data_IF_193142222433
#
_entry.id   IF_193142222433
#
_cell.length_a   1.000
_cell.length_b   1.000
_cell.length_c   1.000
_cell.angle_alpha   90.00
_cell.angle_beta   90.00
_cell.angle_gamma   90.00
#
_symmetry.space_group_name_H-M   'P 1'
#
loop_
_entity.id
_entity.type
_entity.pdbx_description
1 polymer ?
#
# COMPACT_ATOMS: atom_id res chain seq x y z
N UNK A 1 -13.64 8.94 3.80
CA UNK A 1 -14.32 9.98 2.72
C UNK A 1 -13.66 9.53 1.67
N UNK A 2 -14.34 8.85 0.33
CA UNK A 2 -13.70 8.91 -0.91
C UNK A 2 -12.69 10.30 -1.30
N UNK A 3 -11.16 9.76 -1.33
CA UNK A 3 -10.11 10.85 -1.77
C UNK A 3 -10.49 10.09 -3.74
N UNK A 4 -10.25 11.30 -4.29
CA UNK A 4 -9.74 11.26 -6.11
C UNK A 4 -8.91 9.98 -6.32
N UNK A 5 -9.23 8.85 -7.14
CA UNK A 5 -7.79 7.76 -6.87
C UNK A 5 -6.64 8.72 -7.84
N UNK A 6 -6.01 8.00 -7.82
CA UNK A 6 -4.59 8.48 -8.35
C UNK A 6 -4.45 7.33 -9.25
N UNK A 7 -3.73 7.82 -10.43
CA UNK A 7 -3.49 6.61 -11.72
C UNK A 7 -2.73 5.38 -11.31
N UNK A 8 -1.49 5.95 -10.18
CA UNK A 8 -1.38 4.79 -9.20
C UNK A 8 -1.59 4.08 -8.56
N UNK A 9 -3.03 4.21 -8.31
CA UNK A 9 -3.81 3.35 -6.89
C UNK A 9 -4.30 1.94 -8.08
N UNK A 10 -4.53 0.90 -7.25
CA UNK A 10 -4.47 -0.19 -7.36
C UNK A 10 -6.23 -0.13 -7.98
N UNK A 11 -6.63 -1.15 -9.18
CA UNK A 11 -7.83 -1.22 -9.65
C UNK A 11 -8.85 -2.02 -7.99
N UNK A 12 -10.05 -2.28 -8.17
CA UNK A 12 -10.67 -3.45 -7.51
C UNK A 12 -10.19 -4.70 -7.64
N UNK A 13 -9.80 -5.16 -8.74
CA UNK A 13 -9.57 -6.40 -9.81
C UNK A 13 -8.24 -6.92 -9.18
N UNK A 14 -7.25 -5.94 -9.59
CA UNK A 14 -5.77 -5.57 -9.04
C UNK A 14 -6.09 -6.13 -7.77
N UNK A 15 -6.70 -5.27 -6.86
CA UNK A 15 -6.82 -5.79 -5.15
C UNK A 15 -7.01 -7.10 -5.04
N UNK A 16 -8.16 -7.45 -5.78
CA UNK A 16 -8.59 -8.71 -5.34
C UNK A 16 -7.72 -10.25 -5.33
N UNK A 17 -6.38 -9.87 -6.34
CA UNK A 17 -5.32 -10.81 -6.75
C UNK A 17 -4.23 -10.48 -5.86
N UNK A 18 -4.22 -9.29 -5.29
CA UNK A 18 -2.91 -9.38 -4.35
C UNK A 18 -3.08 -9.22 -2.64
N UNK A 19 -4.60 -8.83 -2.25
CA UNK A 19 -4.69 -8.57 -1.13
C UNK A 19 -4.81 -9.82 -0.17
N UNK A 20 -4.88 -11.19 -0.75
CA UNK A 20 -4.07 -11.76 0.41
C UNK A 20 -2.43 -12.57 0.95
N UNK A 21 -2.02 -10.80 0.11
CA UNK A 21 -0.54 -11.28 0.47
C UNK A 21 -0.31 -10.02 1.47
N UNK A 22 -1.02 -9.32 1.60
CA UNK A 22 -0.69 -7.80 2.14
C UNK A 22 -2.11 -7.87 3.41
N UNK A 23 -2.85 -8.62 3.37
CA UNK A 23 -3.77 -8.93 4.42
C UNK A 23 -3.72 -9.84 5.20
N UNK A 24 -2.55 -9.72 6.52
CA UNK A 24 -2.16 -11.08 7.74
C UNK A 24 -3.32 -11.27 8.26
N UNK A 25 -4.57 -12.01 8.12
CA UNK A 25 -5.49 -12.34 9.24
C UNK A 25 -4.65 -12.50 10.34
N UNK A 26 -4.23 -11.91 10.65
CA UNK A 26 -4.37 -11.77 12.27
C UNK A 26 -5.37 -12.03 13.32
N UNK A 27 -5.46 -13.64 13.53
CA UNK A 27 -6.48 -14.59 14.37
C UNK A 27 -6.29 -13.58 15.66
N UNK A 28 -5.55 -13.02 16.36
CA UNK A 28 -5.60 -12.55 17.30
C UNK A 28 -5.04 -11.07 17.50
N UNK A 29 -5.87 -9.86 17.89
CA UNK A 29 -5.41 -8.59 18.46
C UNK A 29 -6.36 -7.67 17.32
N UNK A 30 -5.74 -6.81 17.98
CA UNK A 30 -6.95 -5.27 17.96
C UNK A 30 -6.37 -5.07 16.19
N UNK A 31 -7.93 -4.95 16.20
CA UNK A 31 -8.07 -4.36 14.52
C UNK A 31 -7.34 -3.65 13.59
N UNK A 32 -6.44 -3.46 12.88
CA UNK A 32 -5.84 -2.80 11.78
C UNK A 32 -6.68 -1.19 11.97
N UNK A 33 -6.33 -0.31 12.32
CA UNK A 33 -7.44 0.89 12.20
C UNK A 33 -7.30 1.36 10.55
N UNK A 34 -6.16 1.20 9.97
CA UNK A 34 -5.37 1.73 8.88
C UNK A 34 -5.64 0.69 7.32
N UNK A 35 -6.13 0.87 6.65
CA UNK A 35 -6.95 0.78 5.51
C UNK A 35 -5.47 0.10 4.64
N UNK A 36 -5.59 -1.29 4.67
CA UNK A 36 -3.92 -1.44 3.89
C UNK A 36 -3.88 -1.66 2.43
N UNK A 37 -4.94 -1.30 1.68
CA UNK A 37 -5.40 -0.54 0.41
C UNK A 37 -4.34 0.79 0.27
N UNK A 38 -4.86 1.57 0.97
CA UNK A 38 -4.56 2.89 0.77
C UNK A 38 -3.17 2.88 1.29
N UNK A 39 -2.71 2.22 2.19
CA UNK A 39 -1.21 2.23 2.12
C UNK A 39 -0.28 1.72 1.23
N UNK A 40 -0.70 0.77 0.41
CA UNK A 40 -0.42 -0.01 -0.61
C UNK A 40 -0.56 1.09 -1.95
N UNK A 41 -1.60 1.82 -1.87
CA UNK A 41 -1.44 3.03 -3.23
C UNK A 41 -0.62 4.32 -2.50
N UNK A 42 -0.35 4.38 -1.81
CA UNK A 42 0.64 5.55 -1.12
C UNK A 42 1.74 4.96 -1.66
N UNK A 43 2.32 3.76 -1.09
CA UNK A 43 3.53 3.04 -1.60
C UNK A 43 3.94 3.53 -3.09
N UNK A 44 2.89 2.78 -3.91
CA UNK A 44 2.52 2.92 -4.99
C UNK A 44 3.05 3.78 -6.00
N UNK A 45 2.37 4.97 -5.20
CA UNK A 45 2.78 6.28 -5.63
C UNK A 45 3.91 6.93 -5.52
N UNK A 46 4.37 6.27 -4.53
CA UNK A 46 5.93 7.13 -4.13
C UNK A 46 6.77 6.61 -4.84
N UNK A 47 6.96 5.24 -5.39
CA UNK A 47 7.64 4.82 -5.69
C UNK A 47 7.46 4.93 -7.66
N UNK A 48 6.13 5.17 -8.18
CA UNK A 48 6.02 5.40 -9.68
C UNK A 48 6.37 6.99 -9.85
N UNK A 49 6.01 7.92 -8.59
CA UNK A 49 6.40 9.28 -8.69
C UNK A 49 7.93 9.64 -8.60
N UNK A 50 8.34 8.88 -7.49
CA UNK A 50 9.56 8.88 -7.16
C UNK A 50 10.20 10.25 -6.01
N UNK A 51 8.31 10.67 -5.27
CA UNK A 51 8.83 11.61 -4.48
C UNK A 51 9.20 11.02 -3.23
N UNK A 52 9.94 12.71 -2.65
CA UNK A 52 10.12 12.19 -0.78
C UNK A 52 9.30 11.39 -0.15
N UNK A 53 9.46 10.76 0.57
CA UNK A 53 8.19 10.14 1.51
C UNK A 53 7.57 11.35 2.29
N UNK A 54 8.12 12.35 3.01
CA UNK A 54 7.88 13.73 3.71
C UNK A 54 6.85 15.06 2.58
N UNK A 55 6.96 14.57 1.07
CA UNK A 55 6.21 14.83 -0.05
C UNK A 55 4.46 14.11 -0.19
N UNK A 56 4.41 12.83 0.67
CA UNK A 56 3.22 12.77 0.45
C UNK A 56 1.58 13.85 0.48
N UNK A 57 0.69 13.40 -0.84
CA UNK A 57 -0.09 13.98 -0.85
C UNK A 57 -1.24 13.98 1.01
N UNK A 58 -1.64 14.72 0.86
CA UNK A 58 -2.38 14.66 2.53
C UNK A 58 -3.70 13.71 2.54
N UNK A 59 -3.82 13.63 1.18
CA UNK A 59 -5.34 12.78 1.27
C UNK A 59 -4.65 10.79 1.48
N UNK A 60 -3.71 10.94 1.17
CA UNK A 60 -3.28 9.60 1.40
C UNK A 60 -2.48 9.61 2.71
N UNK A 61 -2.71 8.13 3.34
CA UNK A 61 -2.42 7.49 4.54
C UNK A 61 -0.80 8.64 5.23
N UNK A 62 -0.67 9.21 6.34
CA UNK A 62 0.33 9.84 7.28
C UNK A 62 2.17 9.03 6.26
N UNK A 63 2.48 9.67 6.09
CA UNK A 63 3.80 9.08 5.45
C UNK A 63 4.41 8.08 6.31
N UNK A 64 4.55 8.44 7.55
CA UNK A 64 5.19 7.47 8.91
C UNK A 64 4.67 5.91 9.14
N UNK A 65 3.36 6.25 8.94
CA UNK A 65 3.01 4.55 8.93
C UNK A 65 2.93 3.97 7.76
N UNK A 66 2.56 4.70 6.36
CA UNK A 66 3.02 4.29 5.01
C UNK A 66 4.86 3.77 4.90
N UNK A 67 5.59 4.34 5.56
CA UNK A 67 7.43 4.29 5.39
C UNK A 67 7.29 2.87 6.20
N UNK A 68 6.34 2.44 7.67
CA UNK A 68 6.50 1.62 8.58
C UNK A 68 6.26 0.52 7.82
N UNK A 69 5.14 0.97 7.06
CA UNK A 69 4.46 -1.19 6.30
C UNK A 69 5.14 -1.14 4.66
N UNK A 70 5.95 -0.11 4.29
CA UNK A 70 6.76 -0.37 3.07
C UNK A 70 7.95 -1.32 3.50
N UNK A 71 9.01 -0.98 4.44
CA UNK A 71 10.16 -1.25 5.12
C UNK A 71 9.88 -2.52 5.77
N UNK A 72 8.69 -3.27 6.28
CA UNK A 72 8.16 -4.21 6.50
C UNK A 72 8.02 -4.80 5.42
N UNK A 73 6.72 -4.66 4.17
CA UNK A 73 6.60 -5.41 2.92
C UNK A 73 8.01 -5.69 1.92
N UNK A 74 8.87 -4.59 1.87
CA UNK A 74 9.89 -4.65 1.48
C UNK A 74 10.83 -5.94 1.83
N UNK A 75 11.27 -5.92 2.98
CA UNK A 75 12.01 -6.91 3.76
C UNK A 75 11.54 -8.25 3.88
N UNK A 76 10.35 -8.84 4.36
CA UNK A 76 9.30 -9.67 3.42
C UNK A 76 9.63 -10.34 2.17
N UNK A 77 9.94 -9.74 0.86
CA UNK A 77 9.71 -9.25 -0.26
C UNK A 77 8.29 -9.62 -0.72
N UNK A 78 6.92 -9.54 0.01
CA UNK A 78 5.68 -9.12 -0.33
C UNK A 78 5.62 -7.77 -1.50
N UNK A 79 6.39 -6.99 -1.54
CA UNK A 79 6.09 -6.05 -2.66
C UNK A 79 6.80 -6.67 -4.27
N UNK A 80 7.75 -7.63 -3.47
CA UNK A 80 8.19 -8.02 -4.92
C UNK A 80 6.95 -9.03 -5.62
N UNK A 81 6.34 -9.29 -4.81
CA UNK A 81 5.19 -10.85 -5.24
C UNK A 81 4.27 -9.76 -5.94
N UNK A 82 3.62 -8.46 -5.48
CA UNK A 82 3.04 -7.84 -5.82
C UNK A 82 3.04 -7.12 -7.08
N UNK A 83 4.23 -7.12 -7.45
CA UNK A 83 4.71 -6.09 -8.03
C UNK A 83 4.79 -7.41 -9.64
N UNK A 84 5.34 -8.10 -9.27
CA UNK A 84 5.10 -9.56 -10.61
C UNK A 84 4.00 -9.97 -10.93
N UNK A 85 2.49 -9.38 -9.63
CA UNK A 85 1.77 -9.55 -10.39
C UNK A 85 0.70 -8.68 -10.93
N UNK A 86 1.02 -7.82 -10.32
CA UNK A 86 0.45 -6.55 -10.90
C UNK A 86 1.10 -6.36 -12.69
N UNK A 87 2.16 -7.03 -13.01
CA UNK A 87 2.77 -6.82 -13.78
C UNK A 87 3.88 -5.25 -14.23
N UNK A 88 4.55 -4.90 -12.83
CA UNK A 88 4.98 -3.14 -13.21
C UNK A 88 5.74 -2.81 -12.13
#
# INVERSE_FOLDING_TARGET
MARKPYLTDVTDEEWQQIEHLLVSHARRGRKRKVDEREILNAILYVQWTGCAWRMLPHDLPIWSTVYYYYSRWDSDGTLNLVRSILGR
#
